data_IF_375023036539
#
_entry.id   IF_375023036539
#
_cell.length_a   1.000
_cell.length_b   1.000
_cell.length_c   1.000
_cell.angle_alpha   90.00
_cell.angle_beta   90.00
_cell.angle_gamma   90.00
#
_symmetry.space_group_name_H-M   'P 1'
#
loop_
_entity.id
_entity.type
_entity.pdbx_description
1 polymer ?
#
# COMPACT_ATOMS: atom_id res chain seq x y z
N UNK A 1 5.17 -4.44 0.47
CA UNK A 1 6.81 -4.82 1.59
C UNK A 1 7.11 -3.23 2.05
N UNK A 2 7.18 -2.02 1.17
CA UNK A 2 7.80 -1.03 1.70
C UNK A 2 6.42 -0.03 1.78
N UNK A 3 6.47 0.96 0.84
CA UNK A 3 4.64 1.73 0.28
C UNK A 3 3.94 1.90 1.75
N UNK A 4 3.38 0.46 0.98
CA UNK A 4 1.95 -0.11 1.67
C UNK A 4 2.24 -0.28 2.98
N UNK A 5 3.34 -0.97 3.25
CA UNK A 5 3.41 -1.33 4.53
C UNK A 5 4.00 -0.04 5.83
N UNK A 6 4.57 0.87 5.52
CA UNK A 6 4.59 1.83 6.22
C UNK A 6 3.84 2.47 5.92
N UNK A 7 2.55 2.88 5.19
CA UNK A 7 1.48 3.77 5.39
C UNK A 7 0.64 2.88 6.23
N UNK A 8 0.57 1.24 6.00
CA UNK A 8 -0.22 0.83 7.41
C UNK A 8 0.34 1.43 9.13
N UNK A 9 1.56 0.60 9.21
CA UNK A 9 2.14 1.15 10.50
C UNK A 9 1.84 2.54 10.67
N UNK A 10 1.93 3.94 10.33
CA UNK A 10 1.53 5.11 10.33
C UNK A 10 -0.09 5.19 11.02
N UNK A 11 -0.92 4.66 9.56
CA UNK A 11 -2.08 4.89 10.01
C UNK A 11 -2.35 3.54 11.25
N UNK A 12 -2.48 2.68 11.25
CA UNK A 12 -2.20 1.34 12.52
C UNK A 12 -2.39 2.52 14.21
N UNK A 13 -1.44 3.20 14.16
CA UNK A 13 -0.82 3.96 15.32
C UNK A 13 -1.57 4.77 15.39
N UNK A 14 -2.40 5.69 14.61
CA UNK A 14 -3.63 6.69 14.43
C UNK A 14 -4.80 5.79 14.57
N UNK A 15 -5.29 4.87 15.02
CA UNK A 15 -6.35 3.68 15.66
C UNK A 15 -7.03 4.11 14.34
N UNK A 16 -6.74 4.28 12.58
CA UNK A 16 -7.79 3.59 12.06
C UNK A 16 -7.61 1.87 11.68
N UNK A 17 -9.13 1.40 11.14
CA UNK A 17 -8.91 0.15 10.57
C UNK A 17 -8.18 0.08 9.61
N UNK A 18 -7.16 -0.35 9.58
CA UNK A 18 -6.33 -0.37 8.15
C UNK A 18 -6.17 -1.42 7.55
N UNK A 19 -6.10 -2.15 6.49
CA UNK A 19 -5.43 -3.26 5.85
C UNK A 19 -4.19 -3.07 4.50
N UNK A 20 -3.34 -3.55 4.42
CA UNK A 20 -2.31 -3.26 3.57
C UNK A 20 -2.21 -4.43 2.43
N UNK A 21 -2.05 -4.35 1.10
CA UNK A 21 -1.82 -5.20 0.29
C UNK A 21 -1.25 -5.16 -0.89
N UNK A 22 -0.29 -5.96 -2.15
CA UNK A 22 -0.03 -5.69 -3.03
C UNK A 22 -0.89 -6.26 -4.59
N UNK A 23 -0.38 -5.56 -5.27
CA UNK A 23 -1.42 -6.25 -6.37
C UNK A 23 -0.41 -7.03 -7.61
N UNK A 24 0.94 -6.97 -7.35
CA UNK A 24 1.38 -7.50 -8.41
C UNK A 24 1.05 -9.50 -8.26
N UNK A 25 2.41 -10.03 -9.32
CA UNK A 25 1.75 -11.58 -9.24
C UNK A 25 2.49 -12.17 -8.08
N UNK A 26 4.02 -11.51 -7.81
CA UNK A 26 5.01 -12.19 -6.77
C UNK A 26 5.41 -11.00 -6.00
N UNK A 27 5.61 -11.53 -4.83
CA UNK A 27 6.27 -10.26 -4.05
C UNK A 27 8.01 -10.40 -4.59
N UNK A 28 8.38 -9.09 -4.93
CA UNK A 28 9.44 -8.73 -5.18
C UNK A 28 10.63 -8.21 -4.10
N UNK A 29 10.95 -8.42 -3.92
CA UNK A 29 12.57 -7.33 -3.15
C UNK A 29 13.57 -7.36 -3.97
N UNK A 30 14.84 -6.44 -3.87
CA UNK A 30 15.81 -6.33 -4.62
C UNK A 30 16.64 -7.15 -4.22
N UNK A 31 17.66 -7.57 -4.85
CA UNK A 31 19.08 -8.67 -4.95
C UNK A 31 20.08 -7.91 -5.40
N UNK A 32 20.75 -8.50 -5.16
CA UNK A 32 22.56 -8.23 -5.01
C UNK A 32 22.92 -7.60 -7.11
N UNK A 33 21.93 -8.11 -7.73
CA UNK A 33 22.30 -6.84 -8.96
C UNK A 33 20.17 -7.00 -9.58
N UNK A 34 20.48 -6.19 -10.40
CA UNK A 34 18.78 -5.69 -11.26
C UNK A 34 18.79 -6.55 -11.83
N UNK A 35 18.89 -7.71 -12.24
CA UNK A 35 18.58 -8.93 -13.28
C UNK A 35 18.40 -10.26 -11.93
N UNK A 36 18.56 -9.98 -11.11
CA UNK A 36 18.38 -11.10 -9.75
C UNK A 36 17.96 -10.43 -8.47
N UNK A 37 16.28 -10.35 -9.09
CA UNK A 37 15.45 -10.03 -7.45
C UNK A 37 14.90 -11.11 -6.82
N UNK A 38 14.80 -10.84 -5.63
CA UNK A 38 14.12 -12.03 -4.77
C UNK A 38 13.13 -11.89 -4.89
N UNK A 39 12.35 -13.47 -5.54
CA UNK A 39 10.49 -13.33 -5.58
C UNK A 39 10.06 -14.30 -4.60
N UNK A 40 9.29 -14.40 -4.44
CA UNK A 40 8.23 -14.82 -3.43
C UNK A 40 7.06 -14.98 -3.61
N UNK A 41 6.23 -15.91 -3.44
CA UNK A 41 4.43 -15.97 -3.60
C UNK A 41 3.87 -14.92 -2.05
N UNK A 42 2.65 -14.76 -2.26
CA UNK A 42 2.04 -14.02 -1.37
C UNK A 42 1.81 -15.28 -0.38
N UNK A 43 1.26 -15.00 0.97
CA UNK A 43 1.71 -15.72 1.99
C UNK A 43 2.65 -16.57 2.37
N UNK A 44 3.99 -16.32 1.68
CA UNK A 44 5.33 -16.61 2.42
C UNK A 44 5.42 -15.39 3.97
N UNK A 45 5.67 -16.40 5.11
CA UNK A 45 6.00 -15.20 5.98
C UNK A 45 6.87 -14.31 5.74
N UNK A 46 6.94 -13.63 6.28
CA UNK A 46 7.77 -12.10 6.78
C UNK A 46 8.97 -12.94 7.30
N UNK A 47 8.38 -13.78 8.61
CA UNK A 47 9.73 -14.19 9.52
C UNK A 47 10.54 -15.58 8.29
N UNK A 48 9.73 -16.18 7.41
CA UNK A 48 10.33 -16.90 6.46
C UNK A 48 11.39 -16.14 5.55
N UNK A 49 10.62 -14.63 4.60
CA UNK A 49 11.66 -13.99 3.89
C UNK A 49 12.78 -13.55 4.27
N UNK A 50 12.81 -12.93 5.88
CA UNK A 50 13.58 -13.05 6.73
C UNK A 50 15.10 -13.45 6.27
N UNK A 51 14.51 -14.76 7.15
CA UNK A 51 15.85 -16.01 7.33
C UNK A 51 16.36 -16.23 5.90
N UNK A 52 15.40 -16.81 4.68
CA UNK A 52 16.15 -16.46 3.36
C UNK A 52 16.80 -15.46 2.98
N UNK A 53 17.13 -14.44 3.75
CA UNK A 53 17.80 -13.23 3.04
C UNK A 53 19.25 -13.07 4.21
N UNK A 54 18.67 -13.53 5.41
CA UNK A 54 19.92 -13.76 5.75
C UNK A 54 20.70 -14.83 5.59
N UNK A 55 20.49 -15.38 5.15
CA UNK A 55 21.45 -17.16 5.06
C UNK A 55 21.89 -16.83 3.65
N UNK A 56 21.44 -15.79 2.89
CA UNK A 56 21.88 -15.77 1.17
C UNK A 56 23.20 -14.42 1.40
N UNK A 57 23.10 -13.47 2.46
CA UNK A 57 23.76 -12.57 2.95
C UNK A 57 23.05 -11.44 3.76
N UNK A 58 23.90 -11.67 5.11
CA UNK A 58 23.45 -11.12 6.05
C UNK A 58 23.65 -9.68 6.15
N UNK A 59 24.93 -9.27 5.49
CA UNK A 59 26.03 -8.07 5.73
C UNK A 59 25.11 -7.54 4.27
N UNK A 60 24.75 -7.87 3.50
CA UNK A 60 24.53 -6.96 1.90
C UNK A 60 22.56 -6.20 2.23
N UNK A 61 21.97 -7.50 2.73
CA UNK A 61 20.59 -7.22 3.50
C UNK A 61 20.36 -5.67 4.34
N UNK A 62 21.47 -5.82 5.50
CA UNK A 62 21.87 -5.25 6.30
C UNK A 62 21.53 -3.92 5.85
N UNK A 63 22.62 -3.69 5.03
CA UNK A 63 23.29 -2.86 4.26
C UNK A 63 22.29 -1.69 3.62
N UNK A 64 21.70 -2.59 2.96
CA UNK A 64 20.19 -1.94 1.90
C UNK A 64 19.17 -1.75 3.04
N UNK A 65 18.84 -1.70 4.41
CA UNK A 65 18.00 -1.54 5.03
C UNK A 65 17.03 -2.75 4.63
N UNK A 66 17.19 -3.73 3.65
CA UNK A 66 15.78 -4.78 3.58
C UNK A 66 15.27 -6.03 4.92
N UNK A 67 16.35 -6.12 5.51
CA UNK A 67 16.31 -7.04 7.05
C UNK A 67 15.71 -6.35 8.16
N UNK A 68 15.76 -4.65 8.27
CA UNK A 68 14.78 -3.73 8.82
C UNK A 68 13.66 -3.53 8.58
N UNK A 69 13.43 -3.25 7.72
CA UNK A 69 12.16 -3.23 6.84
C UNK A 69 11.30 -4.45 7.23
N UNK A 70 11.83 -5.80 6.70
CA UNK A 70 11.39 -7.16 6.93
C UNK A 70 10.44 -7.06 8.45
N UNK A 71 11.37 -7.23 9.26
CA UNK A 71 11.35 -7.04 10.60
C UNK A 71 10.60 -5.95 11.29
N UNK A 72 10.05 -4.90 10.54
CA UNK A 72 8.42 -3.80 10.43
C UNK A 72 7.97 -4.40 10.18
N UNK A 73 7.82 -5.04 9.05
CA UNK A 73 6.48 -6.22 8.61
C UNK A 73 6.09 -7.34 9.17
N UNK A 74 6.70 -7.86 9.82
CA UNK A 74 6.43 -9.28 10.68
C UNK A 74 5.71 -8.53 11.95
N UNK A 75 6.07 -7.28 12.61
CA UNK A 75 5.32 -6.83 13.69
C UNK A 75 4.03 -6.39 13.32
N UNK A 76 3.59 -5.96 11.56
CA UNK A 76 2.37 -5.85 11.68
C UNK A 76 1.71 -6.75 11.37
N UNK A 77 1.86 -7.46 10.05
CA UNK A 77 1.05 -8.78 10.16
C UNK A 77 2.11 -9.82 9.59
N UNK A 78 1.69 -11.63 9.74
CA UNK A 78 2.74 -12.40 9.62
C UNK A 78 3.01 -12.33 7.99
N UNK A 79 2.21 -12.26 6.73
CA UNK A 79 2.97 -12.49 5.72
C UNK A 79 2.50 -11.45 4.36
N UNK A 80 2.59 -11.03 3.47
CA UNK A 80 2.21 -10.08 2.56
C UNK A 80 1.12 -10.50 1.73
N UNK A 81 -0.13 -9.81 1.43
CA UNK A 81 -1.43 -10.30 1.11
C UNK A 81 -1.47 -9.60 -0.30
N UNK A 82 -1.89 -10.40 -1.25
CA UNK A 82 -2.46 -9.98 -2.81
C UNK A 82 -4.26 -9.62 -2.53
N UNK A 83 -4.27 -8.26 -3.27
CA UNK A 83 -5.43 -7.46 -2.77
C UNK A 83 -6.89 -8.29 -3.63
N UNK A 84 -6.26 -8.72 -4.64
CA UNK A 84 -7.00 -9.52 -5.55
C UNK A 84 -7.80 -10.74 -5.24
N UNK A 85 -7.12 -11.73 -3.98
CA UNK A 85 -7.90 -12.58 -3.16
C UNK A 85 -8.38 -12.40 -1.93
N UNK A 86 -8.39 -11.23 -1.97
CA UNK A 86 -9.10 -10.33 -0.64
C UNK A 86 -10.63 -10.22 -0.84
N UNK A 87 -11.26 -10.93 0.51
CA UNK A 87 -12.92 -10.79 0.42
C UNK A 87 -13.10 -9.75 0.87
N UNK A 88 -12.36 -8.66 1.99
CA UNK A 88 -12.72 -7.46 2.57
C UNK A 88 -12.93 -6.73 2.11
N UNK A 89 -13.89 -5.70 2.27
CA UNK A 89 -14.40 -4.16 1.97
C UNK A 89 -13.98 -3.10 2.65
N UNK A 90 -13.73 -1.86 1.89
CA UNK A 90 -13.39 -1.09 2.63
C UNK A 90 -13.60 0.23 1.98
N UNK A 91 -13.96 1.43 2.77
CA UNK A 91 -14.50 2.30 2.27
C UNK A 91 -13.78 3.37 1.41
N UNK A 92 -12.36 3.17 1.55
CA UNK A 92 -11.06 3.94 1.15
C UNK A 92 -10.07 2.94 0.10
N UNK A 93 -9.49 2.84 -0.36
CA UNK A 93 -8.23 2.31 -0.85
C UNK A 93 -7.77 3.73 -1.68
N UNK A 94 -6.35 3.49 -1.05
CA UNK A 94 -5.23 4.23 -0.96
C UNK A 94 -3.73 3.61 -2.02
N UNK A 95 -3.59 3.84 -2.98
CA UNK A 95 -3.10 3.32 -3.88
C UNK A 95 -1.68 4.14 -3.87
N UNK A 96 -0.01 3.66 -4.42
CA UNK A 96 0.62 3.84 -4.23
C UNK A 96 1.81 4.28 -5.76
N UNK A 97 1.32 3.91 -6.62
CA UNK A 97 1.93 4.52 -7.69
C UNK A 97 0.75 4.26 -8.70
N UNK A 98 0.64 4.64 -9.75
CA UNK A 98 -0.34 4.67 -11.19
C UNK A 98 -0.83 3.04 -11.69
N UNK A 99 0.66 2.51 -11.96
CA UNK A 99 0.17 0.81 -12.43
C UNK A 99 -0.70 0.23 -11.09
N UNK A 100 -0.43 0.33 -10.13
CA UNK A 100 -1.10 -0.44 -8.80
C UNK A 100 -2.62 0.16 -8.86
N UNK A 101 -2.57 1.48 -9.29
CA UNK A 101 -4.30 2.05 -9.69
C UNK A 101 -4.58 1.12 -10.85
N UNK A 102 -4.05 1.07 -11.68
CA UNK A 102 -5.11 0.53 -12.91
C UNK A 102 -5.26 -0.65 -12.67
N UNK A 103 -4.39 -1.75 -11.68
CA UNK A 103 -4.43 -3.09 -11.51
C UNK A 103 -5.46 -3.26 -10.61
N UNK A 104 -6.14 -1.96 -9.15
CA UNK A 104 -7.57 -2.35 -8.99
C UNK A 104 -8.33 -1.72 -9.40
N UNK A 105 -8.48 -1.45 -10.43
CA UNK A 105 -9.39 -0.59 -10.94
C UNK A 105 -9.79 -2.36 -12.34
N UNK A 106 -8.98 -2.39 -12.97
CA UNK A 106 -8.89 -3.74 -13.50
C UNK A 106 -9.66 -4.58 -12.98
N UNK A 107 -9.20 -4.63 -11.47
CA UNK A 107 -9.61 -5.92 -10.45
C UNK A 107 -11.22 -5.70 -10.20
N UNK A 108 -11.48 -4.76 -9.79
CA UNK A 108 -12.92 -4.18 -9.70
C UNK A 108 -13.77 -4.36 -11.13
N UNK A 109 -13.18 -4.00 -12.11
CA UNK A 109 -14.21 -4.38 -13.83
C UNK A 109 -14.37 -5.44 -13.80
N UNK A 110 -13.34 -6.50 -13.14
CA UNK A 110 -13.30 -8.15 -13.72
C UNK A 110 -14.55 -8.73 -12.75
N UNK A 111 -15.18 -7.96 -11.82
CA UNK A 111 -16.25 -8.60 -10.94
C UNK A 111 -17.57 -7.92 -11.03
N UNK A 112 -18.02 -8.32 -11.08
CA UNK A 112 -20.19 -7.83 -10.88
C UNK A 112 -20.28 -7.31 -9.37
N UNK A 113 -20.49 -6.41 -9.36
CA UNK A 113 -21.20 -5.19 -8.03
C UNK A 113 -22.48 -6.16 -7.36
N UNK A 114 -22.31 -6.75 -6.29
CA UNK A 114 -23.08 -7.26 -5.43
C UNK A 114 -23.94 -6.42 -4.23
N UNK A 115 -22.68 -6.22 -4.05
CA UNK A 115 -22.91 -5.34 -2.23
C UNK A 115 -23.47 -3.84 -3.05
N UNK A 116 -23.19 -3.44 -4.05
CA UNK A 116 -23.21 -2.10 -4.25
C UNK A 116 -22.91 -0.85 -3.16
N UNK A 117 -21.78 -1.20 -2.67
CA UNK A 117 -21.17 -0.79 -1.50
C UNK A 117 -20.12 0.04 -2.56
N UNK A 118 -20.02 1.02 -2.47
CA UNK A 118 -18.90 2.22 -2.83
C UNK A 118 -18.15 2.20 -2.24
N UNK A 119 -16.53 2.37 -2.72
CA UNK A 119 -15.32 2.69 -2.59
C UNK A 119 -14.84 3.63 -3.11
N UNK A 120 -14.16 4.50 -2.78
CA UNK A 120 -13.23 5.62 -3.22
C UNK A 120 -11.80 5.09 -3.51
N UNK A 121 -11.29 5.08 -4.89
CA UNK A 121 -9.80 4.60 -5.28
C UNK A 121 -9.13 5.92 -5.32
N UNK A 122 -8.23 6.17 -4.16
CA UNK A 122 -7.13 7.54 -4.39
C UNK A 122 -5.70 6.58 -5.12
N UNK A 123 -5.09 7.50 -6.02
CA UNK A 123 -3.44 7.25 -6.10
C UNK A 123 -2.95 8.52 -5.71
N UNK A 124 -1.99 7.81 -5.10
CA UNK A 124 -0.69 9.25 -5.01
C UNK A 124 0.59 8.45 -4.86
N UNK A 125 0.99 8.90 -6.12
CA UNK A 125 2.28 8.96 -6.51
C UNK A 125 3.58 8.76 -5.81
N UNK A 126 4.20 7.44 -4.87
CA UNK A 126 5.26 7.36 -3.93
C UNK A 126 6.38 6.33 -4.43
N UNK A 127 7.79 6.96 -4.37
CA UNK A 127 8.88 6.95 -5.31
C UNK A 127 8.90 5.11 -4.48
N UNK A 128 9.62 3.90 -4.91
CA UNK A 128 9.35 3.06 -4.36
C UNK A 128 11.18 2.76 -3.66
N UNK A 129 11.21 4.24 -2.57
CA UNK A 129 12.67 3.87 -1.49
C UNK A 129 11.66 4.20 -0.34
N UNK A 130 13.10 3.98 1.00
CA UNK A 130 12.24 3.81 2.37
C UNK A 130 12.09 5.83 2.68
N UNK A 131 13.30 6.96 2.24
CA UNK A 131 12.63 8.19 2.35
C UNK A 131 11.28 8.44 2.09
N UNK A 132 10.98 7.81 0.66
CA UNK A 132 9.98 8.89 0.11
C UNK A 132 8.14 7.81 0.45
N UNK A 133 8.87 6.27 0.32
CA UNK A 133 7.53 5.63 1.62
C UNK A 133 7.42 6.60 3.26
N UNK A 134 8.25 6.91 3.88
CA UNK A 134 7.91 7.38 4.72
C UNK A 134 6.78 9.28 4.65
N UNK A 135 7.50 9.60 3.75
CA UNK A 135 7.13 10.98 3.32
C UNK A 135 5.88 10.60 3.05
N UNK A 136 5.53 9.66 2.07
CA UNK A 136 3.88 9.40 1.14
C UNK A 136 2.63 8.67 2.85
N UNK A 137 3.61 7.92 3.24
CA UNK A 137 3.31 7.50 4.87
C UNK A 137 2.58 8.35 5.49
N UNK A 138 3.27 9.83 5.68
CA UNK A 138 3.03 11.00 6.29
C UNK A 138 1.75 11.40 5.59
N UNK A 139 1.79 11.73 4.07
CA UNK A 139 0.92 12.05 2.96
C UNK A 139 -0.53 11.26 3.51
N UNK A 140 -0.65 10.26 3.08
CA UNK A 140 -1.53 9.00 3.41
C UNK A 140 -2.61 9.49 4.57
N UNK A 141 -1.55 9.43 5.68
CA UNK A 141 -1.95 9.91 7.11
C UNK A 141 -2.76 10.91 7.18
N UNK A 142 -2.41 12.00 6.49
CA UNK A 142 -2.74 13.76 7.06
C UNK A 142 -4.12 13.50 5.81
N UNK A 143 -4.37 13.15 4.60
CA UNK A 143 -5.55 12.90 3.75
C UNK A 143 -6.49 12.27 4.38
N UNK A 144 -6.11 10.84 4.92
CA UNK A 144 -6.85 10.19 5.46
C UNK A 144 -7.48 10.77 6.70
N UNK A 145 -7.06 11.14 8.05
CA UNK A 145 -7.29 12.06 8.86
C UNK A 145 -8.44 12.98 8.28
N UNK A 146 -8.34 13.44 6.62
CA UNK A 146 -9.14 14.88 6.76
C UNK A 146 -10.44 14.11 5.45
N UNK A 147 -10.74 13.29 5.39
CA UNK A 147 -11.46 12.29 4.69
C UNK A 147 -12.20 11.60 6.38
N UNK A 148 -11.63 11.30 6.70
CA UNK A 148 -12.14 10.57 7.86
C UNK A 148 -13.09 11.38 9.24
N UNK A 149 -13.22 12.61 9.07
CA UNK A 149 -13.58 14.18 9.22
C UNK A 149 -14.71 14.26 8.94
N UNK A 150 -14.93 14.25 7.41
CA UNK A 150 -16.03 14.71 6.54
C UNK A 150 -17.06 14.05 7.18
N UNK A 151 -18.36 14.84 6.96
CA UNK A 151 -19.70 14.29 7.40
C UNK A 151 -20.40 13.46 6.70
N UNK A 152 -20.16 13.85 5.30
CA UNK A 152 -20.72 13.39 4.17
C UNK A 152 -19.17 12.90 2.41
N UNK A 153 -18.66 12.07 3.23
CA UNK A 153 -17.16 11.88 2.40
C UNK A 153 -17.44 11.74 0.43
N UNK A 154 -18.47 11.03 0.27
CA UNK A 154 -19.03 11.48 -0.59
C UNK A 154 -19.95 11.99 -2.11
N UNK A 155 -19.66 13.54 -1.26
CA UNK A 155 -19.87 14.31 -1.60
C UNK A 155 -19.06 15.41 -1.11
N UNK A 156 -18.03 15.85 -0.11
CA UNK A 156 -17.08 16.12 0.26
C UNK A 156 -15.41 15.67 -0.63
N UNK A 157 -15.38 14.67 -1.31
CA UNK A 157 -13.87 13.63 -1.66
C UNK A 157 -13.23 14.72 -2.67
N UNK A 158 -14.16 15.23 -3.49
CA UNK A 158 -13.42 16.06 -5.14
C UNK A 158 -12.65 17.33 -4.18
N UNK A 159 -13.17 18.30 -3.52
CA UNK A 159 -12.87 19.28 -2.87
C UNK A 159 -12.08 19.02 -1.67
N UNK A 160 -12.04 17.96 -1.25
CA UNK A 160 -10.79 17.57 -0.45
C UNK A 160 -9.55 16.99 -0.87
N UNK A 161 -9.93 16.60 -2.43
CA UNK A 161 -8.99 16.33 -3.07
C UNK A 161 -8.08 17.34 -3.51
N UNK A 162 -8.77 18.17 -4.17
CA UNK A 162 -8.34 19.14 -4.61
C UNK A 162 -7.84 20.01 -3.58
N UNK A 163 -7.94 20.24 -2.52
CA UNK A 163 -7.48 21.22 -1.18
C UNK A 163 -6.33 20.37 -0.84
N UNK A 164 -6.11 19.23 -0.65
CA UNK A 164 -4.84 18.89 -1.08
C UNK A 164 -3.53 18.53 -1.87
N UNK A 165 -4.06 18.82 -3.50
CA UNK A 165 -3.19 18.29 -4.72
C UNK A 165 -2.53 19.66 -4.41
N UNK A 166 -2.99 21.26 -3.97
CA UNK A 166 -2.50 22.02 -3.77
C UNK A 166 -1.42 22.51 -2.72
N UNK A 167 -1.97 21.66 -1.20
CA UNK A 167 -0.96 21.43 -0.63
C UNK A 167 0.27 21.00 -0.48
N UNK A 168 0.31 19.41 -1.31
CA UNK A 168 1.22 18.24 -1.59
C UNK A 168 2.08 18.59 -3.03
N UNK A 169 2.01 19.54 -3.89
CA UNK A 169 2.32 19.59 -5.18
C UNK A 169 2.11 18.76 -5.98
N UNK A 170 1.53 17.54 -6.15
CA UNK A 170 0.74 15.81 -6.39
C UNK A 170 -0.28 15.95 -6.78
N UNK A 171 -0.08 15.65 -8.02
CA UNK A 171 -1.39 14.90 -8.53
C UNK A 171 -2.00 13.84 -8.29
N UNK A 172 -3.64 13.40 -8.25
CA UNK A 172 -4.36 12.55 -7.39
C UNK A 172 -4.83 11.85 -8.22
N UNK A 173 -5.31 10.61 -8.23
CA UNK A 173 -6.00 10.15 -9.51
C UNK A 173 -7.85 9.84 -8.02
N UNK A 174 -8.62 9.76 -9.27
CA UNK A 174 -9.71 9.10 -7.97
C UNK A 174 -10.35 8.76 -9.09
N UNK A 175 -11.32 7.38 -8.48
CA UNK A 175 -12.33 7.35 -8.61
C UNK A 175 -13.28 6.56 -7.91
N UNK A 176 -14.40 5.82 -8.05
CA UNK A 176 -15.37 5.45 -7.33
C UNK A 176 -15.97 3.67 -7.59
N UNK A 177 -15.10 3.10 -7.37
CA UNK A 177 -16.08 1.19 -7.72
C UNK A 177 -17.07 0.69 -6.41
N UNK A 178 -17.42 -0.43 -6.99
CA UNK A 178 -18.48 -0.71 -6.78
C UNK A 178 -18.15 -2.45 -5.98
N UNK A 179 -18.30 -2.68 -4.47
CA UNK A 179 -18.55 -4.18 -4.58
C UNK A 179 -19.79 -4.97 -4.76
#
# INVERSE_FOLDING_TARGET
MNRSMEAHAFLAKKGFKVKSFGTGDKVKLPGTAADRPNCYEFGISYEFIYNDLVEKDKQYYTQNGLLHMLDRNRRIKPCPEKLQLSSERFNVIITCDERVYDQVIEWFGSKRSIYNQAVHVVNIDIQDNHEEATIGAFLISDIVTKMAKSEDLDDDIDELLHSFEAKCNRQLLNCVMFY
#
